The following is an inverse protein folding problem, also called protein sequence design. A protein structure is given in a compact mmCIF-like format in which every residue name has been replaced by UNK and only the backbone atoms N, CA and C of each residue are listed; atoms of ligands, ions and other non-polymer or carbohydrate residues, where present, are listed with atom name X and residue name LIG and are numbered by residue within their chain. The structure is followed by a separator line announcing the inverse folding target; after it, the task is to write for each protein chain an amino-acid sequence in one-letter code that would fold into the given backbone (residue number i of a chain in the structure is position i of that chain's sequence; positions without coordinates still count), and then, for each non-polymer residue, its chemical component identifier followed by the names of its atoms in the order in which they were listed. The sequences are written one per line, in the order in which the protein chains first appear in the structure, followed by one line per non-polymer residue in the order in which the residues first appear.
data_IF_897800158490
#
_entry.id   IF_897800158490
#
_cell.length_a   1.000
_cell.length_b   1.000
_cell.length_c   1.000
_cell.angle_alpha   90.00
_cell.angle_beta   90.00
_cell.angle_gamma   90.00
#
_symmetry.space_group_name_H-M   'P 1'
#
loop_
_entity.id
_entity.type
_entity.pdbx_description
1 polymer ?
#
# COMPACT_ATOMS: atom_id res chain seq x y z
N UNK A 1 43.32 -38.28 -13.43
CA UNK A 1 41.88 -38.22 -13.14
C UNK A 1 41.71 -37.07 -12.76
N UNK A 2 40.61 -36.18 -13.47
CA UNK A 2 39.45 -34.99 -13.04
C UNK A 2 38.51 -35.44 -11.94
N UNK A 3 38.82 -34.06 -11.04
CA UNK A 3 37.38 -33.59 -10.38
C UNK A 3 37.24 -32.29 -10.42
N UNK A 4 36.11 -31.97 -10.60
CA UNK A 4 35.59 -30.77 -11.19
C UNK A 4 35.10 -30.27 -9.61
N UNK A 5 35.31 -29.27 -9.62
CA UNK A 5 34.75 -28.98 -8.49
C UNK A 5 33.62 -27.95 -9.11
N UNK A 6 32.43 -28.15 -8.64
CA UNK A 6 31.27 -27.61 -9.11
C UNK A 6 30.97 -26.10 -8.51
N UNK A 7 31.45 -24.82 -9.23
CA UNK A 7 31.82 -23.67 -8.65
C UNK A 7 30.06 -22.85 -8.49
N UNK A 8 29.21 -23.25 -7.43
CA UNK A 8 27.86 -22.34 -7.17
C UNK A 8 28.21 -20.84 -7.02
N UNK A 9 27.56 -20.52 -8.30
CA UNK A 9 28.08 -18.74 -8.33
C UNK A 9 26.42 -18.54 -7.24
N UNK A 10 26.72 -18.12 -5.98
CA UNK A 10 25.87 -17.45 -5.00
C UNK A 10 25.68 -16.17 -5.79
N UNK A 11 24.71 -15.88 -6.81
CA UNK A 11 23.84 -14.49 -6.77
C UNK A 11 23.84 -13.65 -5.53
N UNK A 12 24.74 -12.89 -5.49
CA UNK A 12 24.77 -11.88 -4.06
C UNK A 12 23.78 -11.01 -5.06
N UNK A 13 22.39 -10.85 -4.08
CA UNK A 13 21.62 -9.88 -3.99
C UNK A 13 22.75 -8.44 -3.78
N UNK A 14 22.96 -7.52 -5.06
CA UNK A 14 23.22 -6.43 -4.63
C UNK A 14 22.05 -5.51 -4.06
N UNK A 15 22.58 -4.95 -3.13
CA UNK A 15 21.69 -3.93 -2.34
C UNK A 15 21.46 -2.80 -3.65
N UNK A 16 20.76 -2.38 -4.10
CA UNK A 16 20.43 -1.65 -4.97
C UNK A 16 20.42 0.01 -4.12
N UNK A 17 20.29 0.09 -2.75
CA UNK A 17 19.88 1.37 -1.92
C UNK A 17 21.16 1.65 -1.09
N UNK A 18 22.32 0.94 -1.37
CA UNK A 18 23.51 1.64 -0.83
C UNK A 18 24.78 1.23 -2.07
N UNK A 19 26.01 2.87 -1.22
CA UNK A 19 26.86 2.75 -1.42
C UNK A 19 28.30 1.83 -1.50
N UNK A 20 29.04 1.86 -2.15
CA UNK A 20 30.29 0.98 -1.85
C UNK A 20 30.42 1.69 -0.23
N UNK A 21 30.46 1.88 0.43
CA UNK A 21 30.92 2.66 1.65
C UNK A 21 29.58 2.75 2.88
N UNK A 22 28.60 2.13 2.02
CA UNK A 22 27.52 1.33 3.01
C UNK A 22 26.38 2.56 3.45
N UNK A 23 26.55 3.86 2.86
CA UNK A 23 24.97 4.86 3.00
C UNK A 23 24.25 4.36 1.83
N UNK A 24 23.26 5.07 2.75
CA UNK A 24 22.08 4.79 1.86
C UNK A 24 21.89 5.71 0.80
N UNK A 25 21.39 5.16 -0.68
CA UNK A 25 21.05 5.99 -1.68
C UNK A 25 19.60 5.61 -2.16
N UNK A 26 19.00 6.27 -3.44
CA UNK A 26 18.19 6.57 -4.25
C UNK A 26 18.79 5.74 -5.63
N UNK A 27 17.99 4.63 -6.05
CA UNK A 27 18.46 3.87 -7.02
C UNK A 27 18.03 4.96 -8.21
N UNK A 28 19.34 5.25 -9.16
CA UNK A 28 19.30 5.73 -10.36
C UNK A 28 18.12 5.06 -11.70
N UNK A 29 17.11 5.53 -11.74
CA UNK A 29 16.60 5.34 -12.77
C UNK A 29 16.34 5.97 -14.21
N UNK A 30 17.58 6.82 -14.27
CA UNK A 30 17.70 8.12 -15.81
C UNK A 30 17.74 7.22 -17.03
N UNK A 31 18.22 6.22 -16.78
CA UNK A 31 18.71 5.38 -18.27
C UNK A 31 17.25 4.46 -18.10
N UNK A 32 16.83 4.45 -17.81
CA UNK A 32 15.36 3.51 -17.82
C UNK A 32 14.45 3.85 -18.87
N UNK A 33 14.34 2.98 -19.79
CA UNK A 33 13.09 3.11 -20.38
C UNK A 33 11.47 3.39 -20.17
N UNK A 34 11.15 4.06 -20.49
CA UNK A 34 9.67 3.95 -19.73
C UNK A 34 8.88 2.81 -20.39
N UNK A 35 7.41 2.50 -18.82
CA UNK A 35 7.14 1.28 -19.38
C UNK A 35 5.71 1.39 -18.71
N UNK A 36 4.60 0.95 -19.43
CA UNK A 36 3.45 1.07 -18.58
C UNK A 36 3.35 0.10 -17.47
N UNK A 37 3.15 0.51 -16.40
CA UNK A 37 3.27 -0.28 -14.79
C UNK A 37 2.02 -0.13 -14.15
N UNK A 38 1.64 -1.56 -13.93
CA UNK A 38 0.30 -1.87 -12.73
C UNK A 38 0.69 -2.19 -11.13
N UNK A 39 0.30 -1.68 -10.13
CA UNK A 39 0.50 -2.56 -8.99
C UNK A 39 -0.97 -2.02 -8.08
N UNK A 40 -1.15 -3.85 -7.48
CA UNK A 40 -2.58 -3.47 -6.75
C UNK A 40 -2.19 -4.38 -5.33
N UNK A 41 -2.41 -2.95 -4.53
CA UNK A 41 -2.39 -3.53 -2.81
C UNK A 41 -3.24 -3.72 -2.44
N UNK A 42 -3.72 -4.58 -1.37
CA UNK A 42 -4.30 -4.62 -0.40
C UNK A 42 -4.16 -4.70 1.21
N UNK A 43 -5.37 -4.68 1.93
CA UNK A 43 -5.32 -4.86 3.39
C UNK A 43 -6.64 -4.86 3.82
N UNK A 44 -6.69 -5.26 5.18
CA UNK A 44 -7.89 -5.22 5.88
C UNK A 44 -7.65 -4.37 7.12
N UNK A 45 -8.75 -4.07 7.48
CA UNK A 45 -9.35 -3.50 9.05
C UNK A 45 -10.22 -4.42 9.79
N UNK A 46 -9.99 -4.73 10.44
CA UNK A 46 -11.05 -5.08 11.55
C UNK A 46 -11.84 -4.11 12.62
N UNK A 47 -13.12 -4.70 12.74
CA UNK A 47 -14.25 -3.95 13.81
C UNK A 47 -15.02 -4.98 13.85
N UNK A 48 -15.52 -4.11 15.16
CA UNK A 48 -16.95 -4.97 15.66
C UNK A 48 -17.72 -4.85 14.50
N UNK A 49 -18.62 -5.73 14.88
CA UNK A 49 -19.56 -6.15 13.74
C UNK A 49 -20.62 -4.80 13.84
N UNK A 50 -21.04 -4.56 14.83
CA UNK A 50 -21.78 -3.21 14.97
C UNK A 50 -21.60 -2.06 13.99
N UNK A 51 -20.40 -1.74 13.94
CA UNK A 51 -19.19 -0.68 13.44
C UNK A 51 -19.42 -0.95 11.78
N UNK A 52 -19.22 -2.24 11.65
CA UNK A 52 -19.18 -2.48 10.21
C UNK A 52 -20.62 -2.69 9.76
N UNK A 53 -21.55 -2.90 10.49
CA UNK A 53 -23.16 -2.88 10.26
C UNK A 53 -23.31 -1.15 9.83
N UNK A 54 -23.12 -0.09 10.72
CA UNK A 54 -23.38 1.46 11.01
C UNK A 54 -22.43 1.91 9.73
N UNK A 55 -21.10 1.24 9.11
CA UNK A 55 -20.30 1.96 8.25
C UNK A 55 -21.08 1.40 6.55
N UNK A 56 -21.93 0.33 6.56
CA UNK A 56 -22.85 0.04 5.23
C UNK A 56 -23.73 0.69 5.61
N UNK A 57 -24.80 0.72 6.77
CA UNK A 57 -25.78 1.80 6.96
C UNK A 57 -25.70 3.20 5.87
N UNK A 58 -24.08 3.62 6.39
CA UNK A 58 -24.39 5.12 6.38
C UNK A 58 -24.37 6.05 7.78
N UNK A 59 -24.50 5.67 8.67
CA UNK A 59 -24.54 5.71 10.23
C UNK A 59 -23.34 6.26 11.11
N UNK A 60 -22.29 6.25 10.58
CA UNK A 60 -21.26 6.61 11.43
C UNK A 60 -21.03 8.53 10.97
N UNK A 61 -21.30 9.17 12.79
CA UNK A 61 -21.65 10.18 13.25
C UNK A 61 -20.58 11.17 12.25
N UNK A 62 -18.97 10.63 11.99
CA UNK A 62 -18.28 11.39 11.24
C UNK A 62 -18.59 11.79 9.95
N UNK A 63 -19.64 10.80 9.47
CA UNK A 63 -20.01 10.84 7.95
C UNK A 63 -19.53 9.49 7.58
N UNK A 64 -19.55 10.10 5.75
CA UNK A 64 -18.96 8.48 4.64
C UNK A 64 -18.14 8.32 4.95
N UNK A 65 -17.40 6.65 5.41
CA UNK A 65 -16.63 6.64 6.04
C UNK A 65 -15.70 5.77 4.73
N UNK A 66 -16.34 5.53 3.79
CA UNK A 66 -15.65 4.83 2.82
C UNK A 66 -15.16 5.90 1.43
N UNK A 67 -16.23 6.84 1.71
CA UNK A 67 -15.64 8.45 0.93
C UNK A 67 -14.69 8.49 0.46
N UNK A 68 -14.56 9.46 2.21
CA UNK A 68 -13.25 10.05 2.82
C UNK A 68 -12.44 8.72 3.17
N UNK A 69 -12.11 7.41 3.16
CA UNK A 69 -11.00 6.70 3.27
C UNK A 69 -10.83 6.71 1.31
N UNK A 70 -11.20 6.73 0.54
CA UNK A 70 -11.56 6.62 -0.85
C UNK A 70 -10.50 7.96 -1.23
N UNK A 71 -11.07 9.37 -0.63
CA UNK A 71 -10.01 10.01 -0.81
C UNK A 71 -8.60 10.31 -0.02
N UNK A 72 -8.71 9.83 1.01
CA UNK A 72 -7.24 9.49 1.67
C UNK A 72 -6.59 8.94 1.02
N UNK A 73 -6.83 7.59 0.87
CA UNK A 73 -6.31 6.45 0.04
C UNK A 73 -5.31 6.83 -1.87
N UNK A 74 -6.66 7.98 -1.95
CA UNK A 74 -6.06 8.59 -3.66
C UNK A 74 -4.46 9.36 -3.40
N UNK A 75 -5.08 10.79 -2.37
CA UNK A 75 -4.48 11.76 -1.42
C UNK A 75 -2.73 11.21 -1.15
N UNK A 76 -3.00 9.79 -0.02
CA UNK A 76 -1.81 9.10 -0.46
C UNK A 76 -0.81 8.70 -1.30
N UNK A 77 -1.73 8.33 -2.38
CA UNK A 77 -1.20 7.58 -3.67
C UNK A 77 -0.32 8.95 -4.41
N UNK A 78 -0.81 9.47 -4.61
CA UNK A 78 -0.14 10.99 -5.15
C UNK A 78 1.24 11.97 -4.12
N UNK A 79 1.20 11.63 -2.81
CA UNK A 79 2.32 11.95 -2.32
C UNK A 79 3.18 11.15 -1.49
N UNK A 80 3.12 9.48 -1.89
CA UNK A 80 4.45 8.57 -1.53
C UNK A 80 5.19 9.44 -1.32
N UNK A 81 5.94 9.61 -2.04
CA UNK A 81 7.45 10.38 -2.19
C UNK A 81 8.02 11.37 -1.35
N UNK A 82 6.52 12.15 -0.74
CA UNK A 82 6.53 12.97 0.50
C UNK A 82 7.37 11.73 2.09
N UNK A 83 6.38 10.87 1.50
CA UNK A 83 6.38 9.48 3.24
C UNK A 83 7.42 8.69 3.42
N UNK A 84 7.59 8.44 2.13
CA UNK A 84 9.27 7.20 1.80
C UNK A 84 10.21 7.89 1.47
N UNK A 85 11.43 8.17 1.64
CA UNK A 85 12.12 8.91 1.43
C UNK A 85 13.16 8.66 0.40
N UNK A 86 13.05 7.12 -0.26
CA UNK A 86 13.82 6.95 -1.11
C UNK A 86 13.16 6.40 -2.43
N UNK A 87 11.70 6.59 -2.37
CA UNK A 87 11.01 7.02 -3.41
C UNK A 87 10.68 7.91 -4.52
N UNK A 88 10.61 7.23 -5.63
CA UNK A 88 10.84 8.68 -6.64
C UNK A 88 9.49 9.19 -6.94
N UNK A 89 9.18 10.41 -6.82
CA UNK A 89 8.43 10.86 -7.57
C UNK A 89 7.52 10.70 -9.28
N UNK A 90 6.61 10.15 -9.05
CA UNK A 90 6.03 8.85 -10.24
C UNK A 90 4.74 9.95 -11.20
N UNK A 91 4.65 10.18 -12.02
CA UNK A 91 3.59 10.78 -13.19
C UNK A 91 1.97 9.22 -12.51
N UNK A 92 1.11 9.93 -11.83
CA UNK A 92 0.15 8.41 -11.60
C UNK A 92 -0.91 8.67 -12.67
N UNK A 93 -1.24 7.49 -13.33
CA UNK A 93 -1.95 7.82 -14.56
C UNK A 93 -3.73 7.49 -13.96
N UNK A 94 -3.53 6.45 -13.33
CA UNK A 94 -4.92 5.99 -12.48
C UNK A 94 -4.77 5.54 -11.51
N UNK A 95 -5.96 5.63 -10.56
CA UNK A 95 -6.18 5.20 -9.17
C UNK A 95 -7.18 4.49 -8.78
N UNK A 96 -7.31 3.22 -9.00
CA UNK A 96 -8.65 2.79 -8.93
C UNK A 96 -8.58 2.39 -7.02
N UNK A 97 -9.64 2.41 -6.16
CA UNK A 97 -9.78 2.06 -5.12
C UNK A 97 -11.58 1.05 -4.69
N UNK A 98 -11.29 -0.12 -4.02
CA UNK A 98 -12.42 -1.04 -4.03
C UNK A 98 -12.42 -1.17 -2.84
N UNK A 99 -13.73 -1.55 -2.05
CA UNK A 99 -13.95 -1.61 -0.49
C UNK A 99 -14.50 -3.09 -0.43
N UNK A 100 -14.50 -3.78 0.05
CA UNK A 100 -15.48 -5.40 0.75
C UNK A 100 -15.67 -5.39 2.05
N UNK A 101 -17.25 -5.05 2.29
CA UNK A 101 -17.14 -5.12 3.56
C UNK A 101 -17.80 -7.03 4.50
N UNK A 102 -16.97 -7.36 5.30
CA UNK A 102 -17.57 -8.63 5.88
C UNK A 102 -18.48 -8.60 6.99
N UNK A 103 -18.63 -9.19 8.01
CA UNK A 103 -19.54 -9.41 8.84
C UNK A 103 -18.45 -8.18 10.27
N UNK A 104 -17.12 -8.42 10.65
CA UNK A 104 -15.85 -7.79 11.45
C UNK A 104 -14.86 -7.42 10.70
N UNK A 105 -14.80 -6.80 9.39
CA UNK A 105 -13.79 -6.30 8.59
C UNK A 105 -14.31 -5.52 7.49
N UNK A 106 -12.92 -4.73 7.16
CA UNK A 106 -13.42 -3.67 6.01
C UNK A 106 -12.24 -3.91 4.98
N UNK A 107 -12.04 -4.40 3.42
CA UNK A 107 -10.99 -4.68 2.78
C UNK A 107 -11.03 -3.81 2.02
N UNK A 108 -10.10 -3.30 2.11
CA UNK A 108 -9.63 -2.45 0.96
C UNK A 108 -8.37 -2.86 0.12
N UNK A 109 -8.77 -2.55 -1.63
CA UNK A 109 -8.14 -2.76 -2.92
C UNK A 109 -7.74 -1.55 -3.38
N UNK A 110 -6.57 -1.27 -2.98
CA UNK A 110 -5.93 -0.33 -4.55
C UNK A 110 -4.84 -0.35 -5.50
N UNK A 111 -5.52 -0.31 -6.44
CA UNK A 111 -5.13 -0.14 -7.76
C UNK A 111 -4.06 1.19 -8.50
N UNK A 112 -2.94 0.89 -8.76
CA UNK A 112 -2.69 2.21 -9.08
C UNK A 112 -1.40 1.71 -10.49
N UNK A 113 -1.62 2.97 -11.99
CA UNK A 113 -1.48 2.80 -12.77
C UNK A 113 -0.51 4.02 -13.28
N UNK A 114 0.49 3.48 -13.69
CA UNK A 114 1.76 4.79 -14.45
C UNK A 114 2.52 4.53 -15.26
N UNK A 115 3.03 5.40 -16.25
CA UNK A 115 4.42 5.02 -17.31
C UNK A 115 5.05 6.07 -16.53
N UNK A 116 6.39 5.24 -16.66
CA UNK A 116 7.68 5.59 -16.09
C UNK A 116 8.84 4.32 -15.63
N UNK A 117 9.86 5.28 -15.35
CA UNK A 117 10.92 4.14 -14.95
C UNK A 117 11.06 2.98 -13.92
N UNK A 118 9.90 3.20 -12.96
CA UNK A 118 10.28 2.55 -11.72
C UNK A 118 8.75 1.82 -11.38
N UNK A 119 8.46 1.17 -10.10
CA UNK A 119 7.37 0.61 -10.26
C UNK A 119 6.04 1.59 -9.59
N UNK A 120 5.36 1.18 -8.88
CA UNK A 120 3.82 1.82 -8.25
C UNK A 120 3.82 1.00 -7.19
N UNK A 121 4.51 0.56 -6.78
CA UNK A 121 3.89 -0.88 -5.55
C UNK A 121 4.06 0.14 -4.60
N UNK A 122 4.76 0.66 -4.12
CA UNK A 122 4.82 1.34 -2.41
C UNK A 122 3.90 2.76 -2.68
N UNK A 123 3.22 3.45 -4.16
CA UNK A 123 2.14 3.96 -4.03
C UNK A 123 0.69 3.40 -3.76
N UNK A 124 0.74 2.32 -4.41
CA UNK A 124 -0.54 1.25 -3.85
C UNK A 124 -0.39 0.97 -2.20
N UNK A 125 0.47 0.24 -1.57
CA UNK A 125 0.76 0.01 -0.37
C UNK A 125 0.22 1.36 0.50
N UNK A 126 1.34 2.59 0.11
CA UNK A 126 0.39 3.94 0.93
C UNK A 126 -0.84 4.38 0.58
N UNK A 127 -1.46 3.90 -0.47
CA UNK A 127 -2.99 3.80 -0.25
C UNK A 127 -3.61 3.02 0.16
N UNK A 128 -3.45 1.99 0.57
CA UNK A 128 -4.17 0.79 1.22
C UNK A 128 -3.79 1.55 2.91
N UNK A 129 -2.57 1.81 3.22
CA UNK A 129 -2.48 2.15 4.87
C UNK A 129 -3.08 3.71 4.96
N UNK A 130 -3.07 4.99 4.04
CA UNK A 130 -3.77 5.46 4.57
C UNK A 130 -5.18 5.39 4.22
N UNK A 131 -5.97 4.73 3.57
CA UNK A 131 -7.20 4.50 3.50
C UNK A 131 -7.51 4.07 4.96
N UNK A 132 -6.72 2.75 4.93
CA UNK A 132 -7.63 2.22 6.36
C UNK A 132 -7.16 2.91 7.50
N UNK A 133 -5.97 3.68 7.85
CA UNK A 133 -6.18 4.76 8.85
C UNK A 133 -7.51 5.68 8.72
N UNK A 134 -7.38 5.72 7.60
CA UNK A 134 -8.98 6.92 7.39
C UNK A 134 -9.65 6.41 7.96
N UNK A 135 -10.44 5.32 7.74
CA UNK A 135 -11.85 3.95 8.33
C UNK A 135 -11.59 4.40 9.90
N UNK A 136 -10.51 3.45 10.28
CA UNK A 136 -9.77 3.82 11.87
C UNK A 136 -10.19 5.24 12.50
N UNK A 137 -9.89 5.74 12.31
CA UNK A 137 -10.06 7.27 12.65
C UNK A 137 -11.15 7.92 12.49
N UNK A 138 -12.09 7.24 11.37
CA UNK A 138 -13.73 7.67 11.37
C UNK A 138 -14.91 6.81 12.19
N UNK A 139 -14.16 6.29 12.12
CA UNK A 139 -15.23 4.88 13.72
C UNK A 139 -14.44 4.73 15.03
N UNK A 140 -13.40 5.06 15.58
CA UNK A 140 -12.84 5.18 16.67
C UNK A 140 -13.35 5.60 18.08
N UNK A 141 -14.35 6.11 17.54
CA UNK A 141 -15.46 6.26 18.56
C UNK A 141 -16.43 4.98 19.00
N UNK A 142 -17.21 4.74 18.03
CA UNK A 142 -17.47 3.52 18.39
C UNK A 142 -16.61 2.02 18.75
N UNK A 143 -15.19 1.77 18.41
CA UNK A 143 -14.45 0.62 18.45
C UNK A 143 -13.56 0.96 20.06
N UNK A 144 -13.71 2.39 20.87
CA UNK A 144 -13.22 2.21 22.34
C UNK A 144 -14.09 1.45 23.24
N UNK A 145 -13.14 0.76 24.06
CA UNK A 145 -13.64 0.26 25.12
C UNK A 145 -13.84 0.85 26.70
N UNK A 146 -14.42 0.71 27.72
CA UNK A 146 -14.66 1.43 28.91
C UNK A 146 -13.18 2.12 29.18
N UNK A 147 -12.15 1.64 28.71
CA UNK A 147 -10.60 2.26 29.12
C UNK A 147 -10.16 3.19 28.04
N UNK A 148 -10.86 3.26 26.97
CA UNK A 148 -10.62 4.10 26.11
C UNK A 148 -9.30 3.09 25.05
N UNK A 149 -9.13 2.09 25.08
CA UNK A 149 -8.07 0.96 24.19
C UNK A 149 -8.95 0.42 23.23
N UNK A 150 -8.81 -0.15 21.98
CA UNK A 150 -9.21 -0.65 20.68
C UNK A 150 -8.83 -2.25 20.68
N UNK A 151 -9.41 -3.03 21.87
CA UNK A 151 -8.80 -4.27 21.95
C UNK A 151 -9.38 -5.46 20.75
N UNK A 152 -10.37 -4.62 19.63
CA UNK A 152 -10.33 -5.44 18.43
C UNK A 152 -10.29 -5.19 16.94
N UNK A 153 -9.64 -3.90 17.22
CA UNK A 153 -9.53 -3.07 15.95
C UNK A 153 -7.98 -3.77 15.65
N UNK A 154 -7.78 -3.62 14.40
CA UNK A 154 -6.43 -3.64 13.89
C UNK A 154 -6.22 -3.76 11.92
N UNK A 155 -5.42 -2.88 11.72
CA UNK A 155 -4.88 -3.21 10.24
C UNK A 155 -3.99 -4.42 9.71
N UNK A 156 -3.97 -5.14 9.39
CA UNK A 156 -3.63 -6.56 9.06
C UNK A 156 -3.70 -6.70 7.72
N UNK A 157 -2.74 -7.42 6.99
CA UNK A 157 -2.60 -8.57 6.09
C UNK A 157 -2.29 -7.39 4.56
N UNK A 158 -1.65 -6.38 5.30
CA UNK A 158 -1.56 -5.24 3.99
C UNK A 158 -0.08 -5.88 3.33
N UNK A 159 -0.51 -5.77 2.02
CA UNK A 159 0.42 -6.64 1.03
C UNK A 159 0.30 -6.15 -0.32
N UNK A 160 1.28 -6.27 -1.55
CA UNK A 160 1.60 -5.83 -3.00
C UNK A 160 0.25 -7.31 -3.62
N UNK A 161 -0.82 -7.50 -3.59
CA UNK A 161 -1.16 -8.47 -4.47
C UNK A 161 -0.62 -8.71 -5.95
N UNK A 162 -0.65 -8.05 -6.73
CA UNK A 162 0.08 -8.13 -7.95
C UNK A 162 0.53 -6.69 -8.40
N UNK A 163 1.55 -7.28 -9.27
CA UNK A 163 2.26 -5.90 -10.12
C UNK A 163 2.35 -6.77 -11.66
N UNK A 164 2.47 -5.42 -12.57
CA UNK A 164 2.44 -5.65 -14.21
C UNK A 164 3.66 -4.53 -14.90
N UNK A 165 4.16 -5.12 -15.29
CA UNK A 165 5.31 -4.27 -16.64
C UNK A 165 4.91 -4.66 -17.93
N UNK A 166 4.46 -3.73 -18.66
CA UNK A 166 4.72 -4.01 -20.38
C UNK A 166 5.16 -2.90 -20.52
N UNK A 167 5.95 -3.35 -22.01
CA UNK A 167 6.81 -2.39 -22.75
C UNK A 167 5.40 -1.17 -23.15
N UNK A 168 6.09 0.09 -23.66
CA UNK A 168 5.47 0.93 -24.53
C UNK A 168 5.04 0.57 -26.05
#
# INVERSE_FOLDING_TARGET
MSDDGDGSATNGDDLTHTTDEGDVQMVDVGDKPDTARRARARGTIRLDESTVAAVRADEIEKGDVLATARIGAVRAVKHTWETIPLCHGISITNVETEFDLGDETVTLDVTVETTGKTGCEMEALEGVTAGLNTIWDMTKAAEKDENGQYPETAIEDVRVVRKRKREL
#
